data_IF_391917407073
#
_entry.id   IF_391917407073
#
_cell.length_a   1.000
_cell.length_b   1.000
_cell.length_c   1.000
_cell.angle_alpha   90.00
_cell.angle_beta   90.00
_cell.angle_gamma   90.00
#
_symmetry.space_group_name_H-M   'P 1'
#
loop_
_entity.id
_entity.type
_entity.pdbx_description
1 polymer ?
#
# COMPACT_ATOMS: atom_id res chain seq x y z
N UNK A 1 -61.37 -15.07 -17.86
CA UNK A 1 -60.57 -15.35 -19.62
C UNK A 1 -59.86 -14.71 -19.96
N UNK A 2 -58.92 -13.95 -19.19
CA UNK A 2 -57.17 -14.53 -19.45
C UNK A 2 -56.89 -14.64 -20.89
N UNK A 3 -56.24 -13.18 -21.60
CA UNK A 3 -55.26 -13.78 -22.37
C UNK A 3 -53.84 -12.63 -21.87
N UNK A 4 -53.12 -13.22 -21.85
CA UNK A 4 -51.66 -13.03 -20.93
C UNK A 4 -50.09 -13.10 -22.28
N UNK A 5 -49.80 -11.53 -22.53
CA UNK A 5 -48.12 -12.10 -23.56
C UNK A 5 -47.74 -11.31 -24.05
N UNK A 6 -46.71 -10.89 -23.71
CA UNK A 6 -45.26 -10.40 -24.46
C UNK A 6 -45.20 -8.82 -24.01
N UNK A 7 -44.30 -8.45 -23.16
CA UNK A 7 -42.50 -9.74 -22.70
C UNK A 7 -41.56 -9.00 -23.57
N UNK A 8 -41.32 -7.70 -23.89
CA UNK A 8 -40.16 -7.48 -24.09
C UNK A 8 -38.79 -7.00 -23.16
N UNK A 9 -38.30 -7.56 -22.36
CA UNK A 9 -37.20 -7.19 -21.34
C UNK A 9 -36.12 -6.84 -22.56
N UNK A 10 -35.80 -5.93 -22.47
CA UNK A 10 -34.42 -4.78 -23.05
C UNK A 10 -33.70 -4.43 -21.60
N UNK A 11 -33.17 -5.62 -21.37
CA UNK A 11 -32.20 -5.59 -20.37
C UNK A 11 -30.94 -4.93 -20.64
N UNK A 12 -30.60 -3.95 -19.75
CA UNK A 12 -29.71 -2.86 -20.32
C UNK A 12 -28.74 -3.51 -19.18
N UNK A 13 -28.38 -4.23 -20.08
CA UNK A 13 -26.75 -4.41 -19.89
C UNK A 13 -26.35 -3.53 -19.78
N UNK A 14 -25.80 -2.96 -18.41
CA UNK A 14 -24.77 -2.25 -18.02
C UNK A 14 -23.82 -2.99 -18.40
N UNK A 15 -23.34 -2.14 -19.54
CA UNK A 15 -21.91 -2.12 -19.96
C UNK A 15 -21.12 -1.95 -18.97
N UNK A 16 -20.17 -3.14 -18.80
CA UNK A 16 -19.81 -2.84 -16.99
C UNK A 16 -18.56 -1.56 -17.61
N UNK A 17 -18.28 -1.02 -17.19
CA UNK A 17 -17.25 0.19 -17.65
C UNK A 17 -16.24 -0.18 -16.99
N UNK A 18 -14.95 -0.18 -17.94
CA UNK A 18 -13.74 -0.41 -17.43
C UNK A 18 -13.78 0.71 -16.33
N UNK A 19 -13.02 0.38 -14.97
CA UNK A 19 -13.15 1.69 -14.08
C UNK A 19 -11.76 2.33 -14.36
N UNK A 20 -12.30 4.20 -14.35
CA UNK A 20 -11.29 4.81 -14.75
C UNK A 20 -9.81 4.45 -14.43
N UNK A 21 -9.03 4.59 -15.96
CA UNK A 21 -7.74 4.22 -15.96
C UNK A 21 -6.77 4.88 -14.72
N UNK A 22 -7.60 6.08 -14.23
CA UNK A 22 -6.61 6.73 -13.55
C UNK A 22 -6.88 6.86 -11.81
N UNK A 23 -8.05 5.58 -11.96
CA UNK A 23 -7.79 5.27 -9.73
C UNK A 23 -6.43 4.73 -9.45
N UNK A 24 -6.27 5.62 -8.47
CA UNK A 24 -4.78 5.44 -8.16
C UNK A 24 -4.82 3.91 -7.30
N UNK A 25 -3.57 2.77 -8.29
CA UNK A 25 -3.75 1.42 -7.34
C UNK A 25 -3.40 1.60 -5.65
N UNK A 26 -4.16 0.63 -5.35
CA UNK A 26 -3.76 0.70 -4.07
C UNK A 26 -2.36 0.74 -3.38
N UNK A 27 -1.36 0.58 -4.60
CA UNK A 27 -0.02 0.75 -3.93
C UNK A 27 0.62 2.03 -3.92
N UNK A 28 0.14 2.86 -5.47
CA UNK A 28 0.17 4.46 -5.24
C UNK A 28 -0.50 5.01 -3.88
N UNK A 29 -1.73 4.78 -3.65
CA UNK A 29 -2.46 5.33 -2.24
C UNK A 29 -1.36 4.46 -0.83
N UNK A 30 -0.20 3.90 -0.98
CA UNK A 30 0.36 3.44 -0.42
C UNK A 30 1.74 4.11 -0.03
N UNK A 31 1.98 4.58 -1.35
CA UNK A 31 3.42 4.90 -1.75
C UNK A 31 3.03 6.74 -1.17
N UNK A 32 2.07 7.57 -1.38
CA UNK A 32 1.84 8.72 -1.20
C UNK A 32 1.54 9.15 0.25
N UNK A 33 1.07 8.17 0.77
CA UNK A 33 1.01 8.03 2.48
C UNK A 33 2.65 7.76 3.08
N UNK A 34 2.87 6.67 2.77
CA UNK A 34 4.51 6.55 3.09
C UNK A 34 5.46 7.73 3.04
N UNK A 35 5.29 8.48 1.45
CA UNK A 35 5.91 9.93 1.67
C UNK A 35 5.36 10.63 2.94
N UNK A 36 4.17 11.37 2.59
CA UNK A 36 3.74 12.08 3.44
C UNK A 36 4.20 11.56 5.04
N UNK A 37 4.06 10.43 5.35
CA UNK A 37 4.27 10.34 6.85
C UNK A 37 5.89 10.50 7.36
N UNK A 38 6.49 10.31 6.12
CA UNK A 38 8.38 10.03 5.94
C UNK A 38 8.94 11.68 6.07
N UNK A 39 7.82 12.59 5.63
CA UNK A 39 8.16 13.98 5.35
C UNK A 39 7.72 14.59 6.97
N UNK A 40 6.65 13.94 7.46
CA UNK A 40 6.10 14.31 8.68
C UNK A 40 7.30 14.22 9.66
N UNK A 41 8.05 12.68 9.75
CA UNK A 41 8.88 12.78 10.45
C UNK A 41 9.74 13.08 10.84
N UNK A 42 10.55 13.50 9.47
CA UNK A 42 12.02 13.97 9.23
C UNK A 42 11.37 15.67 9.76
N UNK A 43 10.49 16.33 9.71
CA UNK A 43 9.94 17.80 10.20
C UNK A 43 9.85 17.75 11.62
N UNK A 44 9.12 16.48 12.26
CA UNK A 44 8.76 16.74 13.58
C UNK A 44 8.94 15.37 14.70
N UNK A 45 9.73 14.51 14.40
CA UNK A 45 9.83 13.40 14.93
C UNK A 45 11.26 13.56 15.79
N UNK A 46 12.11 14.64 14.98
CA UNK A 46 13.37 14.84 15.36
C UNK A 46 14.49 13.84 15.27
N UNK A 47 14.87 13.29 14.31
CA UNK A 47 15.22 12.30 14.11
C UNK A 47 16.73 12.42 13.98
N UNK A 48 17.91 11.67 13.88
CA UNK A 48 19.16 11.91 14.10
C UNK A 48 19.60 12.81 12.73
N UNK A 49 19.19 12.00 11.81
CA UNK A 49 18.97 12.03 10.20
C UNK A 49 17.85 12.45 9.42
N UNK A 50 17.93 12.51 8.68
CA UNK A 50 16.37 12.71 7.14
C UNK A 50 16.64 11.32 6.76
N UNK A 51 14.97 10.62 7.12
CA UNK A 51 14.75 9.47 6.38
C UNK A 51 14.71 9.66 4.70
N UNK A 52 15.07 8.98 4.18
CA UNK A 52 15.44 9.02 2.48
C UNK A 52 14.44 8.27 1.81
N UNK A 53 13.59 8.65 1.47
CA UNK A 53 12.51 8.69 1.09
C UNK A 53 12.62 7.30 -0.47
N UNK A 54 13.63 7.51 -1.13
CA UNK A 54 14.56 7.02 -2.51
C UNK A 54 15.20 5.68 -1.90
N UNK A 55 15.64 5.57 -0.57
CA UNK A 55 15.81 4.14 -0.25
C UNK A 55 15.23 3.50 0.57
N UNK A 56 14.40 3.95 1.07
CA UNK A 56 12.98 2.82 2.13
C UNK A 56 11.96 2.99 1.66
N UNK A 57 11.51 3.82 0.14
CA UNK A 57 9.74 4.04 -0.11
C UNK A 57 9.55 2.66 -0.75
N UNK A 58 10.34 2.30 -1.70
CA UNK A 58 10.11 1.28 -2.00
C UNK A 58 10.15 0.04 -1.24
N UNK A 59 11.08 -0.27 -0.26
CA UNK A 59 10.87 -1.20 0.20
C UNK A 59 9.43 -1.35 1.21
N UNK A 60 9.16 -0.19 2.00
CA UNK A 60 8.05 0.09 2.57
C UNK A 60 6.81 -0.39 1.65
N UNK A 61 6.81 0.22 0.84
CA UNK A 61 5.33 0.04 -0.30
C UNK A 61 5.46 -1.05 -0.82
N UNK A 62 6.21 -1.76 -1.12
CA UNK A 62 6.60 -3.40 -1.09
C UNK A 62 6.36 -4.46 0.00
N UNK A 63 6.20 -3.67 1.33
CA UNK A 63 5.98 -4.34 2.39
C UNK A 63 4.49 -4.73 2.64
N UNK A 64 3.61 -3.52 2.33
CA UNK A 64 3.07 -3.22 2.32
C UNK A 64 1.63 -2.09 3.46
N UNK A 65 1.10 -1.71 3.39
CA UNK A 65 0.13 -0.84 4.25
C UNK A 65 0.79 -1.12 5.68
N UNK A 66 0.50 -2.41 6.30
CA UNK A 66 0.41 -2.94 7.84
C UNK A 66 1.66 -2.49 8.23
N UNK A 67 2.81 -3.39 7.03
CA UNK A 67 4.50 -3.63 8.17
C UNK A 67 4.96 -1.78 7.72
N UNK A 68 4.46 -1.61 6.89
CA UNK A 68 5.15 0.34 6.51
C UNK A 68 4.46 1.18 7.60
N UNK A 69 3.39 1.34 7.96
CA UNK A 69 3.30 2.10 8.82
C UNK A 69 3.25 1.72 10.66
N UNK A 70 3.76 0.32 10.89
CA UNK A 70 4.42 -0.08 11.75
C UNK A 70 5.50 0.35 12.33
N UNK A 71 6.40 0.42 10.99
CA UNK A 71 7.78 0.47 11.08
C UNK A 71 7.81 1.80 11.18
N UNK A 72 7.15 2.77 10.06
CA UNK A 72 7.40 4.03 10.35
C UNK A 72 6.97 4.65 12.13
N UNK A 73 6.00 4.28 12.77
CA UNK A 73 5.77 4.59 13.93
C UNK A 73 7.25 4.27 14.93
N UNK A 74 6.71 2.48 14.91
CA UNK A 74 8.55 2.45 16.08
C UNK A 74 9.36 3.03 15.30
N UNK A 75 10.08 3.23 14.31
CA UNK A 75 10.72 4.53 14.25
C UNK A 75 10.76 6.18 14.95
N UNK A 76 9.07 6.28 14.76
CA UNK A 76 8.66 7.55 15.64
C UNK A 76 9.26 7.47 17.03
N UNK A 77 9.20 6.40 17.41
CA UNK A 77 9.14 6.18 18.84
C UNK A 77 10.38 5.76 19.28
N UNK A 78 11.14 5.38 18.60
CA UNK A 78 12.58 5.15 18.72
C UNK A 78 13.75 6.15 17.89
N UNK A 79 13.26 7.73 17.85
CA UNK A 79 13.84 8.67 16.81
C UNK A 79 14.65 9.25 17.59
N UNK A 80 14.80 9.11 18.82
CA UNK A 80 16.18 9.73 19.95
C UNK A 80 16.92 8.71 19.51
N UNK A 81 16.90 7.05 19.81
CA UNK A 81 17.83 6.24 20.04
C UNK A 81 18.31 5.64 18.78
N UNK A 82 17.88 5.77 17.96
CA UNK A 82 18.11 5.47 16.57
C UNK A 82 19.25 6.47 15.24
N UNK A 83 20.36 6.10 15.51
CA UNK A 83 21.07 6.57 14.72
C UNK A 83 21.54 6.48 13.32
N UNK A 84 21.03 5.68 13.03
CA UNK A 84 20.75 5.47 11.59
C UNK A 84 19.38 5.44 11.17
N UNK A 85 18.12 6.15 10.91
CA UNK A 85 16.61 5.82 10.47
C UNK A 85 16.55 4.96 9.35
N UNK A 86 17.63 5.36 8.17
CA UNK A 86 17.25 4.09 6.83
C UNK A 86 17.73 3.32 6.99
N UNK A 87 18.75 2.94 7.82
CA UNK A 87 19.25 1.91 8.11
C UNK A 87 18.21 0.70 9.08
N UNK A 88 17.56 1.22 10.05
CA UNK A 88 16.82 1.30 11.08
C UNK A 88 15.49 0.33 10.84
N UNK A 89 15.13 1.09 9.22
CA UNK A 89 13.87 0.97 8.67
C UNK A 89 13.90 -0.87 7.64
N UNK A 90 15.26 -0.38 6.77
CA UNK A 90 15.39 -1.85 6.31
C UNK A 90 16.01 -3.08 7.34
N UNK A 91 16.69 -2.80 8.11
CA UNK A 91 16.25 -3.82 9.15
C UNK A 91 15.28 -4.16 9.67
N UNK A 92 14.35 -3.57 10.21
CA UNK A 92 12.64 -3.75 10.66
C UNK A 92 11.93 -4.58 9.10
N UNK A 93 12.17 -4.20 8.22
CA UNK A 93 11.39 -4.56 6.98
C UNK A 93 12.28 -5.74 6.61
N UNK A 94 13.82 -6.11 6.45
CA UNK A 94 14.53 -6.85 6.03
C UNK A 94 14.02 -8.36 7.18
N UNK A 95 14.51 -7.89 8.32
CA UNK A 95 13.92 -8.46 9.74
C UNK A 95 12.42 -9.31 9.63
N UNK A 96 12.00 -8.95 9.04
CA UNK A 96 10.40 -9.35 9.14
C UNK A 96 9.60 -9.57 10.46
N UNK A 97 9.52 -8.63 11.23
CA UNK A 97 8.32 -8.66 12.31
C UNK A 97 7.15 -9.49 11.50
N UNK A 98 6.97 -10.80 12.00
CA UNK A 98 6.37 -11.28 11.58
C UNK A 98 4.63 -11.10 11.48
N UNK A 99 4.23 -10.65 10.94
CA UNK A 99 3.03 -10.09 10.82
C UNK A 99 2.59 -11.18 9.95
N UNK A 100 2.47 -12.50 10.17
CA UNK A 100 2.07 -13.84 9.51
C UNK A 100 0.11 -13.42 8.78
N UNK A 101 0.09 -12.73 7.74
CA UNK A 101 -0.80 -12.09 7.25
C UNK A 101 -1.21 -11.67 5.86
N UNK A 102 -0.87 -12.62 5.15
CA UNK A 102 -1.66 -12.98 3.83
C UNK A 102 -2.03 -11.81 2.97
N UNK A 103 -1.00 -11.66 2.18
CA UNK A 103 -1.37 -10.58 0.78
C UNK A 103 -1.01 -11.46 -0.27
N UNK A 104 -1.71 -12.66 -0.94
CA UNK A 104 -1.91 -13.31 -2.02
C UNK A 104 -0.80 -12.97 -3.09
N UNK A 105 -0.50 -13.63 -4.53
CA UNK A 105 -0.74 -14.59 -4.92
C UNK A 105 -2.00 -14.43 -5.86
N UNK A 106 -1.49 -14.55 -7.16
CA UNK A 106 -0.36 -14.91 -8.02
C UNK A 106 -1.57 -14.33 -9.72
N UNK A 107 -0.67 -13.73 -10.59
CA UNK A 107 -1.18 -14.04 -11.70
C UNK A 107 -0.38 -13.84 -12.44
N UNK A 108 0.95 -14.20 -12.92
CA UNK A 108 1.92 -15.03 -13.62
C UNK A 108 1.45 -15.78 -14.60
N UNK A 109 0.61 -15.61 -15.66
CA UNK A 109 1.15 -15.94 -17.27
C UNK A 109 1.86 -17.28 -17.19
N UNK A 110 0.97 -18.15 -18.41
CA UNK A 110 2.22 -19.46 -18.68
C UNK A 110 0.98 -20.27 -18.95
N UNK A 111 0.70 -20.03 -20.45
CA UNK A 111 0.27 -21.37 -20.69
C UNK A 111 0.75 -21.08 -22.62
N UNK A 112 2.01 -21.32 -22.87
CA UNK A 112 2.18 -21.53 -24.35
C UNK A 112 1.06 -22.94 -24.78
#
# INVERSE_FOLDING_TARGET
>A
ILDNGGGEGGGQRARSLPPPRDAPTTEDALAQRVEKRVKWLNANANLVQDLSLDEVGDALVSAGQRQAMHVLKDLEENARDVVDPNSYVRELLAGGVGVDGADGADGADGAD
#
